data_IF_856411561744
#
_entry.id   IF_856411561744
#
_cell.length_a   1.000
_cell.length_b   1.000
_cell.length_c   1.000
_cell.angle_alpha   90.00
_cell.angle_beta   90.00
_cell.angle_gamma   90.00
#
_symmetry.space_group_name_H-M   'P 1'
#
loop_
_entity.id
_entity.type
_entity.pdbx_description
1 polymer ?
#
# COMPACT_ATOMS: atom_id res chain seq x y z
N UNK A 1 60.10 41.60 6.26
CA UNK A 1 58.58 41.29 6.78
C UNK A 1 58.08 40.23 5.76
N UNK A 2 58.20 38.88 6.22
CA UNK A 2 57.86 37.75 5.58
C UNK A 2 56.50 37.29 5.48
N UNK A 3 56.53 37.48 3.92
CA UNK A 3 54.81 36.58 3.24
C UNK A 3 55.24 35.09 2.51
N UNK A 4 55.32 34.04 3.19
CA UNK A 4 55.21 32.64 2.69
C UNK A 4 53.98 32.74 1.65
N UNK A 5 54.56 31.52 0.66
CA UNK A 5 53.99 30.26 0.31
C UNK A 5 52.64 30.25 0.14
N UNK A 6 51.50 30.11 -0.59
CA UNK A 6 50.05 29.70 -0.97
C UNK A 6 50.52 28.76 -1.59
N UNK A 7 50.15 27.65 -0.53
CA UNK A 7 50.21 26.14 -1.07
C UNK A 7 48.93 26.14 -2.34
N UNK A 8 49.09 25.40 -3.48
CA UNK A 8 48.34 24.91 -4.32
C UNK A 8 47.83 23.43 -3.69
N UNK A 9 46.82 22.72 -3.38
CA UNK A 9 46.35 21.90 -2.70
C UNK A 9 44.87 21.72 -2.45
N UNK A 10 43.76 21.46 -3.96
CA UNK A 10 42.41 20.78 -2.99
C UNK A 10 42.12 20.48 -4.28
N UNK A 11 42.56 18.84 -4.57
CA UNK A 11 42.17 17.94 -4.54
C UNK A 11 40.11 17.57 -5.11
N UNK A 12 39.80 17.74 -6.10
CA UNK A 12 38.46 17.43 -6.68
C UNK A 12 38.02 16.03 -5.60
N UNK A 13 36.55 16.17 -4.77
CA UNK A 13 36.47 14.68 -4.89
C UNK A 13 35.01 15.06 -5.97
N UNK A 14 34.87 14.11 -6.29
CA UNK A 14 33.59 12.95 -6.95
C UNK A 14 32.01 13.76 -6.65
N UNK A 15 31.14 13.59 -8.19
CA UNK A 15 29.75 13.81 -8.07
C UNK A 15 29.33 12.37 -7.35
N UNK A 16 29.57 12.26 -5.78
CA UNK A 16 28.52 11.57 -5.22
C UNK A 16 27.42 11.57 -5.58
N UNK A 17 26.78 10.73 -6.70
CA UNK A 17 25.88 10.05 -7.04
C UNK A 17 24.83 9.53 -5.66
N UNK A 18 24.42 10.45 -5.09
CA UNK A 18 23.81 10.45 -3.45
C UNK A 18 22.51 9.01 -4.38
N UNK A 19 22.68 7.51 -3.91
CA UNK A 19 22.04 6.82 -4.08
C UNK A 19 20.39 7.60 -3.82
N UNK A 20 20.05 6.94 -4.85
CA UNK A 20 18.13 7.60 -4.15
C UNK A 20 17.80 6.96 -3.61
N UNK A 21 17.38 7.42 -2.95
CA UNK A 21 15.99 6.86 -1.95
C UNK A 21 14.77 5.69 -2.60
N UNK A 22 15.09 4.66 -2.39
CA UNK A 22 13.47 4.21 -3.44
C UNK A 22 12.62 5.46 -2.93
N UNK A 23 11.79 6.05 -4.26
CA UNK A 23 11.25 7.10 -4.28
C UNK A 23 10.32 7.40 -3.28
N UNK A 24 9.92 8.05 -2.28
CA UNK A 24 9.43 8.56 -1.10
C UNK A 24 7.97 8.57 -1.76
N UNK A 25 7.21 7.13 -1.58
CA UNK A 25 5.91 7.07 -1.76
C UNK A 25 4.87 8.30 -1.11
N UNK A 26 4.74 9.26 -1.42
CA UNK A 26 4.15 10.77 -1.09
C UNK A 26 3.21 10.35 -2.18
N UNK A 27 2.00 10.34 -1.68
CA UNK A 27 0.51 9.75 -2.93
C UNK A 27 -0.12 8.98 -2.91
N UNK A 28 -0.74 8.59 -4.08
CA UNK A 28 -1.69 7.44 -3.94
C UNK A 28 -1.04 6.33 -4.90
N UNK A 29 -1.29 5.27 -4.20
CA UNK A 29 -0.15 3.78 -4.76
C UNK A 29 -1.48 3.13 -4.77
N UNK A 30 -0.94 2.37 -6.04
CA UNK A 30 -1.88 1.12 -6.16
C UNK A 30 -0.74 -0.15 -5.32
N UNK A 31 -1.22 -1.22 -4.68
CA UNK A 31 -0.39 -2.02 -3.59
C UNK A 31 -1.51 -3.32 -4.23
N UNK A 32 -0.72 -4.45 -4.79
CA UNK A 32 -0.90 -5.51 -4.57
C UNK A 32 -0.97 -6.43 -3.87
N UNK A 33 -1.55 -6.88 -2.96
CA UNK A 33 -1.31 -8.32 -1.92
C UNK A 33 -1.75 -9.26 -2.78
N UNK A 34 -0.91 -10.40 -2.66
CA UNK A 34 -1.32 -11.94 -3.01
C UNK A 34 -1.37 -12.59 -1.49
N UNK A 35 -2.41 -13.69 -1.40
CA UNK A 35 -2.48 -14.68 -0.36
C UNK A 35 -0.93 -15.47 0.45
N UNK A 36 -0.59 -15.49 1.14
CA UNK A 36 0.65 -15.65 1.64
C UNK A 36 0.51 -17.46 1.64
N UNK A 37 1.16 -18.14 2.46
CA UNK A 37 1.53 -19.61 2.96
C UNK A 37 0.48 -19.92 3.80
N UNK A 38 -0.52 -20.95 3.28
CA UNK A 38 -1.58 -21.55 4.74
C UNK A 38 -1.70 -22.89 4.10
N UNK A 39 -2.25 -23.26 5.19
CA UNK A 39 -2.75 -25.09 5.15
C UNK A 39 -3.21 -25.08 3.45
N UNK A 40 -4.27 -24.41 3.05
CA UNK A 40 -4.88 -24.87 1.65
C UNK A 40 -3.93 -24.46 0.89
N UNK A 41 -3.18 -23.34 1.04
CA UNK A 41 -2.31 -22.78 -0.06
C UNK A 41 -0.96 -22.65 0.46
N UNK A 42 -0.09 -24.10 -0.10
CA UNK A 42 1.25 -24.00 0.92
C UNK A 42 2.23 -23.34 0.52
N UNK A 43 1.78 -23.24 -0.98
CA UNK A 43 2.85 -21.92 -1.97
C UNK A 43 2.59 -20.61 -1.80
N UNK A 44 1.20 -20.32 -1.13
CA UNK A 44 0.79 -19.15 -1.60
C UNK A 44 -0.08 -19.23 -2.84
N UNK A 45 -1.12 -18.22 -3.04
CA UNK A 45 -1.46 -17.84 -4.27
C UNK A 45 -1.38 -16.53 -4.68
N UNK A 46 -0.91 -16.62 -6.07
CA UNK A 46 -1.01 -15.41 -6.33
C UNK A 46 -2.43 -14.58 -7.47
N UNK A 47 -3.66 -15.97 -7.49
CA UNK A 47 -5.08 -15.47 -8.25
C UNK A 47 -5.81 -15.39 -6.91
N UNK A 48 -5.26 -15.42 -5.62
CA UNK A 48 -6.04 -14.89 -4.55
C UNK A 48 -5.53 -13.72 -3.40
N UNK A 49 -6.58 -12.70 -4.03
CA UNK A 49 -5.51 -10.87 -3.33
C UNK A 49 -6.34 -10.14 -3.66
N UNK A 50 -6.03 -8.52 -3.34
CA UNK A 50 -5.98 -7.56 -3.23
C UNK A 50 -5.12 -6.61 -4.51
N UNK A 51 -6.20 -5.38 -4.92
CA UNK A 51 -5.68 -4.68 -5.56
C UNK A 51 -6.23 -3.06 -4.56
N UNK A 52 -5.10 -2.49 -4.16
CA UNK A 52 -6.15 -1.39 -3.60
C UNK A 52 -5.32 -0.16 -3.84
N UNK A 53 -6.13 0.93 -4.31
CA UNK A 53 -5.62 2.07 -4.45
C UNK A 53 -5.73 2.98 -3.03
N UNK A 54 -4.32 3.30 -2.40
CA UNK A 54 -4.54 3.96 -1.02
C UNK A 54 -3.18 5.40 -1.01
N UNK A 55 -3.18 6.39 -0.45
CA UNK A 55 -2.52 7.19 0.08
C UNK A 55 -1.27 6.36 0.82
N UNK A 56 -0.31 7.05 0.56
CA UNK A 56 1.03 5.89 1.34
C UNK A 56 1.78 7.02 1.54
N UNK A 57 2.43 7.22 2.97
CA UNK A 57 3.34 8.33 3.48
C UNK A 57 4.63 7.42 3.05
N UNK A 58 6.03 8.13 3.32
CA UNK A 58 7.20 7.49 2.39
C UNK A 58 7.44 6.47 3.54
N UNK A 59 7.55 6.41 4.58
CA UNK A 59 7.89 5.23 5.36
C UNK A 59 6.88 4.14 5.17
N UNK A 60 6.00 4.40 4.11
CA UNK A 60 4.80 2.89 3.32
C UNK A 60 3.65 2.71 4.63
N UNK A 61 3.67 3.60 5.17
CA UNK A 61 1.96 3.48 5.90
C UNK A 61 1.14 4.12 5.35
N UNK A 62 -0.39 4.07 5.60
CA UNK A 62 -1.59 4.47 4.63
C UNK A 62 -1.32 5.54 6.00
N UNK A 63 -1.67 6.72 5.04
CA UNK A 63 -1.70 8.68 5.29
C UNK A 63 -3.30 8.58 5.12
N UNK A 64 -3.94 8.32 6.97
CA UNK A 64 -4.75 9.29 7.23
C UNK A 64 -5.31 10.46 6.44
N UNK A 65 -4.73 11.33 6.57
CA UNK A 65 -4.64 12.65 6.17
C UNK A 65 -5.43 12.85 4.50
N UNK A 66 -4.20 12.48 3.93
CA UNK A 66 -4.23 12.37 2.33
C UNK A 66 -5.28 11.68 1.88
N UNK A 67 -5.98 10.23 3.18
CA UNK A 67 -7.07 9.81 2.50
C UNK A 67 -8.50 10.87 2.90
N UNK A 68 -8.52 11.64 3.86
CA UNK A 68 -9.64 12.48 3.70
C UNK A 68 -9.87 13.55 2.41
N UNK A 69 -8.44 13.64 1.77
CA UNK A 69 -8.77 14.26 0.74
C UNK A 69 -9.30 13.53 -0.27
N UNK A 70 -8.74 12.37 -0.81
CA UNK A 70 -8.64 11.60 -1.49
C UNK A 70 -9.30 10.57 -1.49
N UNK A 71 -10.37 10.29 -0.99
CA UNK A 71 -11.23 8.92 -0.29
C UNK A 71 -12.31 8.85 -1.45
N UNK A 72 -12.53 9.52 -2.60
CA UNK A 72 -13.22 8.69 -3.68
C UNK A 72 -12.23 8.18 -4.75
N UNK A 73 -10.92 8.20 -4.61
CA UNK A 73 -9.74 8.09 -5.19
C UNK A 73 -9.12 6.43 -4.64
N UNK A 74 -9.70 6.25 -3.01
CA UNK A 74 -9.22 5.01 -2.62
C UNK A 74 -10.06 3.65 -2.60
N UNK A 75 -10.01 2.67 -3.67
CA UNK A 75 -10.59 1.82 -4.27
C UNK A 75 -9.69 0.56 -4.01
N UNK A 76 -10.56 -0.70 -3.57
CA UNK A 76 -10.20 -1.77 -3.53
C UNK A 76 -10.86 -2.96 -4.21
N UNK A 77 -9.78 -3.90 -5.00
CA UNK A 77 -10.41 -5.28 -6.05
C UNK A 77 -10.08 -6.44 -5.23
N UNK A 78 -11.22 -6.83 -4.87
CA UNK A 78 -10.98 -8.22 -4.21
C UNK A 78 -10.96 -9.17 -5.20
N UNK A 79 -9.28 -10.24 -5.32
CA UNK A 79 -9.85 -11.08 -6.74
C UNK A 79 -9.74 -12.27 -6.30
N UNK A 80 -10.13 -13.26 -6.78
CA UNK A 80 -10.10 -15.23 -6.19
C UNK A 80 -10.26 -15.63 -8.15
N UNK A 81 -9.27 -16.63 -8.24
CA UNK A 81 -8.91 -17.03 -9.47
C UNK A 81 -10.53 -18.28 -9.46
N UNK A 82 -11.31 -18.23 -10.57
CA UNK A 82 -12.91 -18.75 -10.46
C UNK A 82 -14.02 -18.48 -9.55
N UNK A 83 -13.90 -17.20 -9.28
CA UNK A 83 -15.04 -16.06 -8.13
C UNK A 83 -14.79 -14.59 -8.98
N UNK A 84 -16.43 -14.09 -9.14
CA UNK A 84 -16.03 -12.58 -9.23
C UNK A 84 -15.12 -11.77 -8.93
N UNK A 85 -14.86 -10.70 -9.16
CA UNK A 85 -13.85 -9.92 -8.50
C UNK A 85 -15.19 -9.47 -7.66
N UNK A 86 -14.53 -9.12 -6.30
CA UNK A 86 -15.61 -7.71 -5.39
C UNK A 86 -14.85 -6.61 -5.35
N UNK A 87 -15.92 -5.58 -5.63
CA UNK A 87 -15.33 -4.04 -5.84
C UNK A 87 -15.50 -3.46 -4.16
N UNK A 88 -14.58 -2.17 -3.91
CA UNK A 88 -14.92 -1.49 -1.86
C UNK A 88 -14.26 -0.49 -2.53
N UNK A 89 -14.50 0.45 -1.28
CA UNK A 89 -13.78 1.53 -0.87
C UNK A 89 -12.51 1.40 0.30
N UNK A 90 -11.69 1.87 0.37
CA UNK A 90 -10.62 2.03 1.79
C UNK A 90 -11.59 3.05 2.62
N UNK A 91 -11.87 2.43 3.70
CA UNK A 91 -12.21 3.76 4.91
C UNK A 91 -11.76 3.59 5.95
N UNK A 92 -11.43 4.65 6.46
CA UNK A 92 -10.71 5.10 8.07
C UNK A 92 -11.88 5.41 8.52
N UNK A 93 -11.75 4.65 9.99
CA UNK A 93 -12.31 5.17 10.86
C UNK A 93 -11.58 5.88 12.07
N UNK A 94 -11.81 6.76 12.44
CA UNK A 94 -10.80 7.07 13.76
C UNK A 94 -11.52 6.38 14.95
N UNK A 95 -10.51 6.07 15.78
CA UNK A 95 -10.48 5.09 16.51
C UNK A 95 -10.71 5.65 18.33
N UNK A 96 -11.39 5.00 19.26
CA UNK A 96 -11.39 5.38 20.33
C UNK A 96 -10.27 4.47 20.97
N UNK A 97 -10.57 4.05 22.24
CA UNK A 97 -9.47 3.55 22.80
C UNK A 97 -8.69 2.43 22.45
N UNK A 98 -8.91 1.81 21.30
CA UNK A 98 -8.46 0.24 20.38
C UNK A 98 -7.25 1.31 19.48
N UNK A 99 -7.46 2.39 18.93
CA UNK A 99 -6.82 3.82 17.64
C UNK A 99 -7.26 3.14 16.55
N UNK A 100 -7.13 3.97 15.68
CA UNK A 100 -7.72 4.23 14.15
C UNK A 100 -7.61 2.95 13.69
N UNK A 101 -9.03 2.54 13.07
CA UNK A 101 -9.31 1.34 11.79
C UNK A 101 -9.52 1.56 10.52
N UNK A 102 -8.53 0.54 9.39
CA UNK A 102 -9.01 0.48 8.34
C UNK A 102 -10.15 -0.66 7.60
N UNK A 103 -10.77 0.19 7.07
CA UNK A 103 -11.69 -0.75 6.32
C UNK A 103 -12.26 -0.93 5.06
N UNK A 104 -12.68 -2.42 4.06
CA UNK A 104 -12.70 -2.43 3.24
C UNK A 104 -14.27 -2.65 3.19
N UNK A 105 -15.16 -1.25 2.67
CA UNK A 105 -16.38 -1.67 2.64
C UNK A 105 -16.74 -2.02 0.80
N UNK A 106 -17.23 -3.09 0.90
CA UNK A 106 -17.76 -3.70 -0.22
C UNK A 106 -19.47 -3.16 -0.42
N UNK A 107 -20.03 -2.38 0.02
CA UNK A 107 -21.57 -2.27 0.03
C UNK A 107 -21.51 -0.42 -0.47
N UNK A 108 -22.50 -0.57 -1.60
CA UNK A 108 -23.31 1.07 -1.58
C UNK A 108 -25.18 0.70 -0.59
N UNK A 109 -25.20 -0.61 -0.74
CA UNK A 109 -26.38 -1.32 -0.45
C UNK A 109 -26.87 -2.00 0.41
N UNK A 110 -25.90 -2.32 1.58
CA UNK A 110 -26.68 -2.76 2.69
C UNK A 110 -26.07 -1.94 3.81
N UNK A 111 -27.00 -2.07 4.69
CA UNK A 111 -26.74 -1.59 6.82
C UNK A 111 -26.04 -2.78 7.33
N UNK A 112 -26.42 -3.68 6.69
CA UNK A 112 -25.64 -4.55 7.28
C UNK A 112 -24.56 -4.83 8.16
N UNK A 113 -23.92 -4.65 9.47
CA UNK A 113 -22.84 -4.63 10.39
C UNK A 113 -21.56 -5.52 10.22
N UNK A 114 -21.66 -6.32 8.80
CA UNK A 114 -20.64 -7.46 8.43
C UNK A 114 -19.88 -6.65 8.27
N UNK A 115 -18.88 -5.88 9.03
CA UNK A 115 -18.01 -4.86 8.92
C UNK A 115 -16.65 -5.76 8.74
N UNK A 116 -16.27 -6.11 7.30
CA UNK A 116 -14.55 -6.67 6.97
C UNK A 116 -13.82 -5.51 8.14
N UNK A 117 -13.38 -6.03 9.17
CA UNK A 117 -12.11 -5.49 9.65
C UNK A 117 -11.29 -5.30 9.59
N UNK A 118 -10.50 -4.43 8.88
CA UNK A 118 -8.79 -4.29 8.52
C UNK A 118 -7.56 -4.02 9.21
N UNK A 119 -6.98 -3.93 9.97
CA UNK A 119 -5.85 -3.94 10.89
C UNK A 119 -5.06 -3.00 9.99
N UNK A 120 -5.24 -2.70 9.01
CA UNK A 120 -3.94 -2.03 7.84
C UNK A 120 -3.26 -0.65 8.19
N UNK A 121 -3.81 -0.12 9.34
CA UNK A 121 -2.86 1.02 9.61
C UNK A 121 -1.86 0.92 10.32
N UNK A 122 -1.24 -0.41 11.02
CA UNK A 122 0.10 -0.49 12.07
C UNK A 122 0.90 -1.26 10.60
N UNK A 123 0.41 -2.13 9.16
CA UNK A 123 1.52 -2.35 8.73
C UNK A 123 2.08 -1.33 8.31
N UNK A 124 3.25 -1.66 7.28
CA UNK A 124 3.84 -0.86 5.86
C UNK A 124 3.66 -1.74 4.84
N UNK A 125 3.19 -0.94 4.26
CA UNK A 125 2.97 -1.55 2.49
C UNK A 125 4.11 -1.33 1.84
N UNK A 126 5.18 -1.73 2.20
CA UNK A 126 6.51 -2.72 1.43
C UNK A 126 6.57 -3.81 0.76
N UNK A 127 6.98 -3.98 -0.39
CA UNK A 127 6.95 -4.88 -1.41
C UNK A 127 7.99 -6.22 -0.67
N UNK A 128 7.26 -7.31 -0.49
CA UNK A 128 7.96 -8.28 0.18
C UNK A 128 7.19 -8.53 1.66
N UNK A 129 6.97 -7.27 2.54
CA UNK A 129 6.39 -7.11 3.40
C UNK A 129 4.96 -8.03 4.01
N UNK A 130 4.75 -8.03 4.87
CA UNK A 130 2.90 -9.27 5.31
C UNK A 130 1.94 -8.35 5.81
N UNK A 131 1.06 -8.30 5.43
CA UNK A 131 -0.03 -7.75 5.65
C UNK A 131 -1.36 -9.06 6.16
N UNK A 132 -2.34 -8.89 7.48
CA UNK A 132 -2.97 -9.38 7.93
C UNK A 132 -4.03 -8.66 7.62
N UNK A 133 -5.75 -10.35 6.75
CA UNK A 133 -6.48 -9.67 6.55
C UNK A 133 -7.64 -10.27 7.20
N UNK A 134 -8.58 -9.43 7.84
CA UNK A 134 -9.97 -10.59 8.12
C UNK A 134 -11.54 -9.89 7.03
N UNK A 135 -11.96 -11.17 6.38
CA UNK A 135 -13.11 -11.16 5.46
C UNK A 135 -14.31 -10.89 6.57
N UNK A 136 -15.18 -10.05 6.05
CA UNK A 136 -16.65 -10.19 6.19
C UNK A 136 -16.83 -11.84 6.60
N UNK A 137 -17.73 -12.15 7.47
CA UNK A 137 -18.44 -13.43 7.77
C UNK A 137 -17.54 -14.58 8.05
N UNK A 138 -16.15 -14.32 8.14
CA UNK A 138 -14.83 -14.74 8.52
C UNK A 138 -14.29 -14.43 10.20
N UNK A 139 -14.15 -15.82 11.11
CA UNK A 139 -13.38 -14.91 11.82
C UNK A 139 -12.00 -15.36 12.52
N UNK A 140 -11.16 -15.52 11.02
CA UNK A 140 -9.86 -15.88 10.75
C UNK A 140 -9.38 -14.84 10.15
N UNK A 141 -7.94 -14.78 10.50
CA UNK A 141 -7.21 -13.85 9.88
C UNK A 141 -6.40 -14.51 8.67
N UNK A 142 -6.51 -14.00 7.68
CA UNK A 142 -5.56 -14.80 6.37
C UNK A 142 -4.62 -13.78 5.94
N UNK A 143 -3.16 -14.14 5.98
CA UNK A 143 -2.30 -13.19 5.59
C UNK A 143 -1.94 -12.91 4.07
N UNK A 144 -1.48 -12.16 3.92
CA UNK A 144 -1.25 -11.51 2.01
C UNK A 144 0.11 -10.97 2.52
N UNK A 145 0.78 -11.01 1.42
CA UNK A 145 2.41 -10.72 0.76
C UNK A 145 1.92 -9.31 0.11
N UNK A 146 2.83 -8.19 0.21
CA UNK A 146 2.96 -7.25 -0.53
C UNK A 146 3.31 -7.37 -1.95
N UNK A 147 2.85 -8.25 -2.94
CA UNK A 147 3.47 -8.05 -3.78
C UNK A 147 3.99 -7.36 -4.91
N UNK A 148 3.25 -6.11 -4.60
CA UNK A 148 3.91 -5.13 -5.82
C UNK A 148 3.10 -3.72 -5.11
N UNK A 149 3.88 -2.19 -5.45
CA UNK A 149 3.73 -1.17 -4.60
C UNK A 149 4.06 -0.14 -5.50
N UNK A 150 3.30 0.64 -6.33
CA UNK A 150 3.62 1.64 -7.84
C UNK A 150 2.52 2.88 -7.52
N UNK A 151 3.13 3.47 -7.81
CA UNK A 151 2.63 5.06 -7.81
C UNK A 151 1.16 4.56 -8.75
N UNK A 152 -0.07 5.27 -8.53
CA UNK A 152 -1.02 5.91 -9.73
C UNK A 152 -0.79 6.71 -10.47
N UNK A 153 -0.06 6.46 -11.74
CA UNK A 153 -0.40 7.71 -12.61
C UNK A 153 -1.55 7.90 -12.67
N UNK A 154 -2.25 8.84 -11.98
CA UNK A 154 -3.83 10.18 -12.71
C UNK A 154 -3.22 10.30 -14.07
N UNK A 155 -2.95 9.33 -15.10
CA UNK A 155 -2.73 9.96 -16.51
C UNK A 155 -2.24 8.36 -17.25
N UNK A 156 -2.75 7.18 -17.63
CA UNK A 156 -1.82 6.51 -18.54
C UNK A 156 -3.67 5.88 -19.08
N UNK A 157 -3.87 5.85 -20.39
CA UNK A 157 -4.25 5.57 -21.32
C UNK A 157 -4.68 3.94 -21.34
N UNK A 158 -5.82 3.31 -21.14
CA UNK A 158 -6.23 2.16 -21.71
C UNK A 158 -5.42 1.79 -23.01
N UNK A 159 -4.51 0.67 -22.59
CA UNK A 159 -3.99 -0.24 -23.69
C UNK A 159 -5.62 -1.34 -24.05
N UNK A 160 -5.69 -1.21 -25.37
CA UNK A 160 -7.13 -2.13 -26.24
C UNK A 160 -5.70 -3.54 -26.13
N UNK A 161 -6.56 -4.32 -25.45
CA UNK A 161 -5.96 -5.81 -26.21
C UNK A 161 -6.41 -5.90 -27.16
N UNK A 162 -5.66 -5.98 -28.06
CA UNK A 162 -6.28 -6.75 -29.51
C UNK A 162 -5.62 -8.27 -30.09
#
# INVERSE_FOLDING_TARGET
>A
MSHGTHGIDEVAPGLTRRPRKPGALSGLHRVTLTLARCPEHPQGSAGRGYDIVAPLRPDGHLDAALWHETRDRCRVRRFWTGEPDRRGRLVHRAGGEGGATWLIDYEDWTNEDDEAGYRLGTHTFVEGEYVSIREAGDEEYRTFRVARVGATNAGGRGGVFA
#
